data_IF_865533898987
#
_entry.id   IF_865533898987
#
_cell.length_a   1.000
_cell.length_b   1.000
_cell.length_c   1.000
_cell.angle_alpha   90.00
_cell.angle_beta   90.00
_cell.angle_gamma   90.00
#
_symmetry.space_group_name_H-M   'P 1'
#
loop_
_entity.id
_entity.type
_entity.pdbx_description
1 polymer ?
#
# COMPACT_ATOMS: atom_id res chain seq x y z
N UNK A 1 7.85 -9.89 -13.90
CA UNK A 1 7.29 -9.34 -12.36
C UNK A 1 7.44 -10.22 -10.95
N UNK A 2 8.61 -9.44 -10.31
CA UNK A 2 9.04 -10.04 -9.25
C UNK A 2 8.60 -10.57 -8.10
N UNK A 3 6.99 -10.30 -8.22
CA UNK A 3 6.15 -10.46 -6.71
C UNK A 3 4.93 -11.56 -7.82
N UNK A 4 4.66 -11.92 -8.46
CA UNK A 4 3.77 -12.54 -9.18
C UNK A 4 3.89 -14.13 -8.49
N UNK A 5 3.36 -14.36 -7.40
CA UNK A 5 3.10 -15.56 -6.94
C UNK A 5 1.30 -15.87 -6.67
N UNK A 6 0.59 -16.79 -6.74
CA UNK A 6 -0.77 -16.66 -6.35
C UNK A 6 -0.65 -17.07 -4.71
N UNK A 7 -1.11 -16.01 -4.47
CA UNK A 7 -0.87 -16.30 -2.65
C UNK A 7 -2.28 -17.21 -2.46
N UNK A 8 -2.50 -18.23 -2.43
CA UNK A 8 -3.43 -19.49 -1.95
C UNK A 8 -3.57 -19.86 -0.66
N UNK A 9 -1.99 -19.93 0.36
CA UNK A 9 -2.01 -20.63 1.46
C UNK A 9 -1.33 -19.09 2.59
N UNK A 10 -1.66 -19.65 3.74
CA UNK A 10 -0.91 -19.05 4.98
C UNK A 10 0.66 -18.95 4.64
N UNK A 11 1.29 -20.02 4.36
CA UNK A 11 2.75 -20.02 3.78
C UNK A 11 3.20 -18.87 3.30
N UNK A 12 2.27 -19.44 2.22
CA UNK A 12 2.42 -18.32 0.76
C UNK A 12 2.60 -16.69 1.19
N UNK A 13 1.48 -16.36 2.13
CA UNK A 13 1.64 -15.23 2.53
C UNK A 13 2.74 -14.79 3.61
N UNK A 14 3.33 -15.85 4.13
CA UNK A 14 4.58 -15.62 5.11
C UNK A 14 5.88 -15.50 3.90
N UNK A 15 5.89 -16.54 2.93
CA UNK A 15 7.11 -16.18 2.15
C UNK A 15 6.87 -14.57 1.31
N UNK A 16 5.66 -13.86 1.21
CA UNK A 16 6.00 -12.72 0.43
C UNK A 16 5.63 -11.55 1.25
N UNK A 17 5.60 -11.73 2.60
CA UNK A 17 5.73 -10.66 3.53
C UNK A 17 7.56 -10.80 3.96
N UNK A 18 8.27 -11.86 3.98
CA UNK A 18 9.77 -12.06 4.12
C UNK A 18 9.91 -11.09 2.64
N UNK A 19 10.04 -11.57 1.58
CA UNK A 19 10.28 -11.30 0.17
C UNK A 19 10.40 -9.81 0.35
N UNK A 20 8.94 -9.35 0.61
CA UNK A 20 8.93 -7.87 1.05
C UNK A 20 9.64 -7.46 1.81
N UNK A 21 9.93 -7.54 3.31
CA UNK A 21 10.88 -7.20 4.00
C UNK A 21 12.16 -7.21 3.57
N UNK A 22 12.76 -7.88 3.07
CA UNK A 22 14.47 -8.19 2.69
C UNK A 22 14.29 -7.23 1.43
N UNK A 23 13.04 -7.09 0.46
CA UNK A 23 13.44 -5.98 -0.75
C UNK A 23 12.91 -4.55 -0.20
N UNK A 24 12.73 -4.35 0.61
CA UNK A 24 12.32 -2.50 1.92
C UNK A 24 14.39 -2.26 1.78
N UNK A 25 15.00 -3.58 2.19
CA UNK A 25 16.48 -3.19 2.64
C UNK A 25 16.72 -3.25 1.40
N UNK A 26 17.18 -3.63 0.36
CA UNK A 26 17.93 -4.36 -0.75
C UNK A 26 17.66 -3.19 -1.88
N UNK A 27 16.22 -2.53 -1.63
CA UNK A 27 15.84 -1.86 -3.08
C UNK A 27 16.95 -0.76 -2.81
N UNK A 28 17.17 0.10 -1.78
CA UNK A 28 17.88 1.23 -2.06
C UNK A 28 18.84 1.32 -1.88
N UNK A 29 19.71 0.08 -1.96
CA UNK A 29 21.03 -0.09 -2.97
C UNK A 29 21.33 -0.20 -4.38
N UNK A 30 19.81 -0.72 -4.38
CA UNK A 30 19.94 -0.88 -6.17
C UNK A 30 19.94 0.63 -7.18
N UNK A 31 20.56 1.71 -6.67
CA UNK A 31 21.14 2.90 -7.41
C UNK A 31 21.27 2.40 -8.70
N UNK A 32 21.52 1.88 -9.76
CA UNK A 32 21.76 1.49 -10.86
C UNK A 32 20.48 0.54 -11.82
N UNK A 33 19.92 0.08 -10.67
CA UNK A 33 18.35 -0.53 -11.41
C UNK A 33 17.44 0.24 -12.38
N UNK A 34 17.29 -0.72 -13.58
CA UNK A 34 16.48 0.22 -14.46
C UNK A 34 14.90 0.24 -14.00
N UNK A 35 14.28 1.71 -14.25
CA UNK A 35 13.57 2.24 -13.58
C UNK A 35 12.46 1.41 -13.67
N UNK A 36 11.91 0.59 -14.95
CA UNK A 36 11.14 -0.15 -15.39
C UNK A 36 10.89 -1.24 -13.96
N UNK A 37 12.15 -1.67 -13.48
CA UNK A 37 11.99 -2.95 -12.79
C UNK A 37 11.15 -2.08 -11.24
N UNK A 38 12.50 -0.93 -10.74
CA UNK A 38 11.30 -0.21 -9.87
C UNK A 38 9.76 -0.14 -10.37
N UNK A 39 9.22 0.32 -11.15
CA UNK A 39 8.17 0.61 -11.64
C UNK A 39 7.16 -0.92 -11.62
N UNK A 40 7.60 -1.89 -12.26
CA UNK A 40 6.90 -3.21 -11.93
C UNK A 40 6.58 -3.37 -10.52
N UNK A 41 8.00 -3.13 -9.66
CA UNK A 41 7.97 -3.66 -8.20
C UNK A 41 6.54 -2.49 -7.82
N UNK A 42 6.32 -1.51 -7.60
CA UNK A 42 5.77 -0.58 -7.48
C UNK A 42 4.02 -1.23 -8.21
N UNK A 43 3.90 -1.47 -9.05
CA UNK A 43 2.92 -2.03 -9.10
C UNK A 43 2.16 -3.24 -8.88
N UNK A 44 3.59 -4.14 -8.20
CA UNK A 44 2.95 -5.42 -7.59
C UNK A 44 2.60 -5.26 -6.37
N UNK A 45 3.17 -4.66 -5.62
CA UNK A 45 3.05 -4.06 -4.26
C UNK A 45 1.64 -3.35 -3.77
N UNK A 46 1.38 -2.81 -4.37
CA UNK A 46 0.07 -1.81 -4.75
C UNK A 46 -1.24 -2.83 -5.15
N UNK A 47 -1.12 -3.99 -6.01
CA UNK A 47 -1.93 -4.94 -6.25
C UNK A 47 -1.87 -6.03 -4.48
N UNK A 48 -0.91 -5.96 -4.24
CA UNK A 48 -1.00 -7.17 -2.54
C UNK A 48 -1.83 -6.40 -1.40
N UNK A 49 -1.95 -5.05 -1.74
CA UNK A 49 -3.01 -3.99 -0.88
C UNK A 49 -4.43 -4.69 -1.07
N UNK A 50 -4.75 -5.26 -1.86
CA UNK A 50 -6.12 -5.51 -2.67
C UNK A 50 -6.59 -6.34 -1.89
N UNK A 51 -5.80 -7.56 -2.17
CA UNK A 51 -5.67 -9.12 -1.77
C UNK A 51 -5.43 -9.95 -0.62
N UNK A 52 -4.27 -9.55 -0.36
CA UNK A 52 -3.38 -9.85 0.82
C UNK A 52 -3.81 -9.62 2.38
N UNK A 53 -3.57 -10.46 3.26
CA UNK A 53 -3.38 -10.08 4.83
C UNK A 53 -2.89 -8.70 5.59
N UNK A 54 -3.09 -8.41 6.61
CA UNK A 54 -2.90 -7.68 7.26
C UNK A 54 -1.18 -7.73 7.15
N UNK A 55 -0.31 -8.85 7.86
CA UNK A 55 0.98 -8.79 7.59
C UNK A 55 1.94 -8.69 5.94
N UNK A 56 1.35 -9.06 4.96
CA UNK A 56 1.55 -8.62 4.13
C UNK A 56 1.54 -7.16 3.43
N UNK A 57 0.15 -6.98 3.52
CA UNK A 57 -0.31 -5.29 3.69
C UNK A 57 0.78 -4.74 3.84
N UNK A 58 0.86 -4.27 5.40
CA UNK A 58 2.55 -4.00 6.67
C UNK A 58 3.77 -4.05 5.71
N UNK A 59 4.35 -5.19 5.40
CA UNK A 59 5.55 -5.31 4.63
C UNK A 59 5.38 -4.73 3.19
N UNK A 60 4.47 -4.95 2.50
CA UNK A 60 4.43 -3.87 1.04
C UNK A 60 4.39 -2.65 1.25
N UNK A 61 3.67 -1.90 2.16
CA UNK A 61 3.62 -0.63 1.85
C UNK A 61 5.13 -0.03 2.68
N UNK A 62 5.89 -0.78 3.47
CA UNK A 62 7.24 -0.79 3.85
C UNK A 62 8.31 -0.51 2.46
N UNK A 63 8.17 -1.62 2.00
CA UNK A 63 8.80 -1.71 0.80
C UNK A 63 8.71 -0.61 -0.10
N UNK A 64 6.87 -0.76 -0.79
CA UNK A 64 6.76 0.59 -1.47
C UNK A 64 7.39 1.96 -1.23
N UNK A 65 7.29 2.23 0.08
CA UNK A 65 7.99 3.37 0.43
C UNK A 65 9.75 3.19 0.40
N UNK A 66 10.09 2.46 0.47
CA UNK A 66 11.37 2.16 -0.14
C UNK A 66 11.75 2.08 -1.85
N UNK A 67 10.93 1.82 -2.69
CA UNK A 67 10.79 1.74 -3.72
C UNK A 67 10.63 3.73 -4.44
N UNK A 68 9.35 4.07 -3.77
CA UNK A 68 8.64 5.40 -4.25
C UNK A 68 10.13 5.89 -3.69
N UNK A 69 11.13 5.94 -2.63
CA UNK A 69 11.49 7.40 -2.38
C UNK A 69 13.20 7.26 -3.21
N UNK A 70 13.04 5.72 -3.75
CA UNK A 70 14.09 5.66 -5.36
C UNK A 70 13.57 6.16 -6.76
N UNK A 71 12.27 5.85 -6.80
CA UNK A 71 11.79 6.49 -8.22
C UNK A 71 11.55 7.78 -8.37
N UNK A 72 10.96 8.56 -6.88
CA UNK A 72 10.08 9.30 -7.36
C UNK A 72 8.85 9.37 -7.16
N UNK A 73 7.94 8.60 -7.65
CA UNK A 73 6.57 7.98 -7.74
C UNK A 73 5.69 8.36 -6.97
N UNK A 74 5.76 9.41 -6.39
CA UNK A 74 4.78 10.06 -5.40
C UNK A 74 3.21 9.85 -5.64
N UNK A 75 3.26 10.65 -6.90
CA UNK A 75 1.82 10.52 -7.94
C UNK A 75 1.11 9.01 -7.63
N UNK A 76 1.57 7.52 -7.31
CA UNK A 76 1.24 6.19 -7.03
C UNK A 76 0.65 6.43 -5.73
N UNK A 77 1.26 6.85 -4.72
CA UNK A 77 0.67 6.81 -3.11
C UNK A 77 -0.09 7.80 -2.99
N UNK A 78 -0.39 8.67 -3.47
CA UNK A 78 -1.27 10.32 -3.79
C UNK A 78 -2.80 9.53 -3.94
N UNK A 79 -2.42 8.54 -5.19
CA UNK A 79 -3.56 7.53 -6.41
C UNK A 79 -4.52 6.27 -5.16
N UNK A 80 -3.29 6.05 -4.31
CA UNK A 80 -4.04 4.92 -3.08
C UNK A 80 -4.43 5.58 -2.11
N UNK A 81 -3.75 6.47 -1.39
CA UNK A 81 -4.43 6.95 -0.53
C UNK A 81 -5.75 7.16 -1.12
N UNK A 82 -5.61 7.99 -1.99
CA UNK A 82 -7.38 8.86 -2.31
C UNK A 82 -8.05 7.96 -2.65
N UNK A 83 -7.94 6.95 -3.43
CA UNK A 83 -9.10 5.62 -3.10
C UNK A 83 -9.53 5.17 -1.73
N UNK A 84 -8.61 4.64 -1.21
CA UNK A 84 -9.10 4.16 0.19
C UNK A 84 -10.01 5.03 1.46
N UNK A 85 -9.06 6.33 0.86
CA UNK A 85 -9.40 7.88 2.04
C UNK A 85 -11.20 7.81 1.61
N UNK A 86 -11.40 7.89 -0.20
CA UNK A 86 -12.67 8.12 -0.88
C UNK A 86 -13.59 6.90 -0.38
N UNK A 87 -13.01 6.14 -0.23
CA UNK A 87 -13.73 4.95 0.14
C UNK A 87 -14.22 4.83 1.82
N UNK A 88 -13.25 5.29 2.46
CA UNK A 88 -13.34 5.54 3.88
C UNK A 88 -14.97 6.52 4.26
N UNK A 89 -14.85 7.58 3.42
CA UNK A 89 -15.58 8.82 3.46
C UNK A 89 -17.33 8.14 3.31
N UNK A 90 -17.15 7.87 2.13
CA UNK A 90 -18.62 6.95 1.88
C UNK A 90 -19.21 6.30 2.86
N UNK A 91 -18.12 5.35 3.26
CA UNK A 91 -19.00 4.16 4.74
C UNK A 91 -19.35 5.10 5.90
N UNK A 92 -18.24 5.83 6.04
CA UNK A 92 -18.69 7.02 6.86
C UNK A 92 -20.43 7.82 7.04
N UNK A 93 -20.24 8.13 5.77
CA UNK A 93 -21.46 8.84 5.14
C UNK A 93 -22.58 7.92 5.34
N UNK A 94 -22.36 6.82 4.48
CA UNK A 94 -23.62 5.83 4.58
C UNK A 94 -24.48 5.46 6.26
N UNK A 95 -22.86 5.43 6.46
CA UNK A 95 -23.29 4.73 8.25
C UNK A 95 -23.93 6.05 9.10
N UNK A 96 -23.86 7.09 8.72
CA UNK A 96 -24.43 8.35 9.88
C UNK A 96 -25.86 8.47 8.58
N UNK A 97 -25.93 8.05 7.70
CA UNK A 97 -27.48 8.32 7.32
C UNK A 97 -28.18 7.00 7.81
N UNK A 98 -27.47 6.23 8.12
CA UNK A 98 -28.68 4.80 8.71
C UNK A 98 -28.13 4.29 9.72
N UNK A 99 -27.93 5.00 11.48
CA UNK A 99 -27.11 4.85 12.61
C UNK A 99 -27.81 3.27 12.49
N UNK A 100 -28.76 2.89 12.77
CA UNK A 100 -29.69 1.65 13.38
C UNK A 100 -29.75 0.70 12.47
N UNK A 101 -29.01 0.35 11.28
CA UNK A 101 -28.91 -0.48 10.40
C UNK A 101 -27.38 -1.23 10.96
N UNK A 102 -27.40 -2.65 10.70
CA UNK A 102 -25.50 -3.09 10.37
C UNK A 102 -25.47 -2.64 8.94
N UNK A 103 -23.98 -2.05 9.33
CA UNK A 103 -23.46 -1.82 7.76
C UNK A 103 -22.74 -2.92 7.36
N UNK A 104 -23.12 -3.10 6.52
CA UNK A 104 -22.50 -4.52 5.40
C UNK A 104 -20.98 -3.84 4.65
N UNK A 105 -19.90 -4.18 5.37
CA UNK A 105 -18.77 -4.00 4.92
C UNK A 105 -17.79 -3.35 5.81
N UNK A 106 -17.82 -3.85 7.51
CA UNK A 106 -16.62 -3.16 8.12
C UNK A 106 -15.39 -3.99 7.93
N UNK A 107 -15.35 -5.10 7.58
CA UNK A 107 -14.26 -5.78 6.90
C UNK A 107 -13.20 -4.74 6.04
N UNK A 108 -14.06 -4.49 4.72
CA UNK A 108 -13.12 -3.63 4.00
C UNK A 108 -13.08 -1.94 4.83
N UNK A 109 -14.23 -2.19 5.62
CA UNK A 109 -13.51 -0.20 5.92
C UNK A 109 -12.06 -0.54 6.89
N UNK A 110 -12.57 -1.60 7.78
CA UNK A 110 -11.19 -1.46 8.56
C UNK A 110 -10.10 -2.21 8.02
N UNK A 111 -9.80 -2.57 6.71
CA UNK A 111 -8.71 -2.91 5.88
C UNK A 111 -8.57 -1.73 5.35
N UNK A 112 -9.31 -0.99 4.91
CA UNK A 112 -8.97 0.87 4.21
C UNK A 112 -8.68 1.72 5.44
N UNK A 113 -8.87 1.58 6.40
CA UNK A 113 -8.69 2.71 7.64
C UNK A 113 -6.83 1.96 8.35
N UNK A 114 -7.16 0.44 7.91
CA UNK A 114 -5.19 -0.13 8.02
C UNK A 114 -4.63 0.49 7.30
N UNK A 115 -5.10 0.33 6.08
CA UNK A 115 -3.83 0.71 4.65
C UNK A 115 -3.67 2.07 4.75
N UNK A 116 -4.38 2.99 5.27
CA UNK A 116 -4.38 4.63 5.31
C UNK A 116 -3.30 4.81 6.63
N UNK A 117 -3.64 4.24 7.45
CA UNK A 117 -2.75 4.18 8.64
C UNK A 117 -1.42 4.12 8.68
N UNK A 118 -1.19 2.93 7.80
CA UNK A 118 0.33 2.45 7.55
C UNK A 118 0.65 3.13 6.78
N UNK A 119 -0.35 4.14 5.25
CA UNK A 119 0.40 4.86 4.68
C UNK A 119 1.16 5.89 5.38
N UNK A 120 0.37 6.67 6.29
CA UNK A 120 0.81 8.14 6.97
C UNK A 120 1.99 7.65 7.74
N UNK A 121 2.18 5.85 8.50
CA UNK A 121 3.39 5.69 9.33
C UNK A 121 4.35 5.84 7.95
N UNK A 122 4.76 5.24 7.05
CA UNK A 122 5.55 5.21 5.79
C UNK A 122 6.13 6.41 4.83
N UNK A 123 5.00 7.24 5.04
CA UNK A 123 4.82 8.55 3.88
C UNK A 123 4.62 9.54 4.82
N UNK A 124 5.36 10.58 4.71
CA UNK A 124 5.36 11.79 6.03
C UNK A 124 4.71 12.52 4.55
N UNK A 125 3.25 13.15 4.54
CA UNK A 125 2.59 13.70 3.70
C UNK A 125 2.89 14.92 4.21
N UNK A 126 3.88 15.48 5.35
CA UNK A 126 3.87 17.02 5.48
C UNK A 126 5.66 17.45 5.49
N UNK A 127 5.97 16.53 4.56
CA UNK A 127 7.35 16.66 4.23
C UNK A 127 7.64 17.51 3.05
N UNK A 128 8.11 18.35 2.48
CA UNK A 128 8.54 19.34 1.40
C UNK A 128 9.16 18.53 0.69
N UNK A 129 9.47 17.23 0.01
CA UNK A 129 9.87 16.30 -0.39
C UNK A 129 8.69 15.95 -1.69
N UNK A 130 7.53 16.68 -1.17
CA UNK A 130 6.51 16.54 -2.06
C UNK A 130 6.09 17.41 -2.53
N UNK A 131 6.31 18.83 -1.95
CA UNK A 131 5.90 20.32 -2.56
C UNK A 131 6.74 20.68 -4.39
N UNK A 132 7.24 19.56 -4.76
CA UNK A 132 7.73 19.85 -5.87
C UNK A 132 6.77 19.52 -7.44
N UNK A 133 5.44 19.46 -6.45
CA UNK A 133 4.23 18.64 -7.60
C UNK A 133 3.08 20.01 -7.83
N UNK A 134 4.04 21.50 -8.03
CA UNK A 134 3.15 22.35 -8.83
C UNK A 134 3.22 22.08 -10.46
#
# INVERSE_FOLDING_TARGET
>A
EYLNIKCTSYNDNVIVQYVAKILEFTVPLMKSASSSIIYSLEGSLTKLLLVSGQLVIHSSIACLSAAIRLSKNYPLVKDVFMRYHSFVIQCQEKIIEKPNEEFKGTAQLARSIYILGVLCKYFDVEKSEYDDLE
#
